data_IF_214085471715
#
_entry.id   IF_214085471715
#
_cell.length_a   1.000
_cell.length_b   1.000
_cell.length_c   1.000
_cell.angle_alpha   90.00
_cell.angle_beta   90.00
_cell.angle_gamma   90.00
#
_symmetry.space_group_name_H-M   'P 1'
#
loop_
_entity.id
_entity.type
_entity.pdbx_description
1 polymer ?
#
# COMPACT_ATOMS: atom_id res chain seq x y z
N UNK A 1 -8.45 21.74 -32.72
CA UNK A 1 -8.19 22.84 -32.07
C UNK A 1 -7.13 23.36 -32.79
N UNK A 2 -6.55 24.76 -32.91
CA UNK A 2 -5.18 24.97 -33.55
C UNK A 2 -4.19 24.68 -32.57
N UNK A 3 -2.95 24.94 -32.57
CA UNK A 3 -2.01 24.54 -31.93
C UNK A 3 -1.37 25.32 -30.46
N UNK A 4 -2.37 26.75 -30.36
CA UNK A 4 -2.35 27.10 -29.45
C UNK A 4 -3.32 26.68 -28.48
N UNK A 5 -4.42 25.92 -28.90
CA UNK A 5 -5.44 25.70 -27.86
C UNK A 5 -4.84 24.39 -27.48
N UNK A 6 -4.07 23.52 -28.36
CA UNK A 6 -3.34 22.51 -27.70
C UNK A 6 -2.28 22.52 -26.47
N UNK A 7 -1.69 23.78 -26.68
CA UNK A 7 -0.98 23.73 -25.77
C UNK A 7 -1.52 24.35 -24.19
N UNK A 8 -2.59 25.62 -24.63
CA UNK A 8 -3.48 25.65 -23.20
C UNK A 8 -3.86 24.25 -22.40
N UNK A 9 -4.50 23.25 -23.35
CA UNK A 9 -4.85 22.35 -22.77
C UNK A 9 -3.88 21.43 -22.23
N UNK A 10 -2.58 21.22 -22.61
CA UNK A 10 -1.74 21.03 -22.01
C UNK A 10 -1.05 21.35 -20.57
N UNK A 11 -1.13 22.86 -20.98
CA UNK A 11 -0.61 23.48 -19.25
C UNK A 11 -1.80 23.11 -18.51
N UNK A 12 -3.35 23.26 -18.59
CA UNK A 12 -4.22 22.81 -17.60
C UNK A 12 -3.99 21.29 -16.78
N UNK A 13 -3.69 20.40 -17.80
CA UNK A 13 -3.31 18.93 -17.31
C UNK A 13 -1.97 19.05 -16.33
N UNK A 14 -0.68 19.56 -16.72
CA UNK A 14 -0.03 19.55 -16.45
C UNK A 14 -0.26 20.51 -15.12
N UNK A 15 -0.36 21.66 -14.60
CA UNK A 15 -0.55 22.47 -13.74
C UNK A 15 -1.61 21.77 -12.33
N UNK A 16 -2.38 21.10 -13.47
CA UNK A 16 -3.52 20.15 -12.17
C UNK A 16 -2.92 19.07 -11.61
N UNK A 17 -1.87 18.26 -12.66
CA UNK A 17 -1.16 17.31 -11.99
C UNK A 17 -0.31 17.41 -10.66
N UNK A 18 0.49 18.73 -10.89
CA UNK A 18 1.05 19.40 -10.22
C UNK A 18 0.25 19.59 -8.78
N UNK A 19 -0.65 20.45 -8.59
CA UNK A 19 -1.91 20.54 -7.23
C UNK A 19 -2.27 19.63 -6.49
N UNK A 20 -2.74 18.78 -7.86
CA UNK A 20 -3.10 17.46 -6.91
C UNK A 20 -2.09 16.31 -6.05
N UNK A 21 -1.00 16.69 -6.72
CA UNK A 21 0.24 16.06 -6.02
C UNK A 21 0.53 17.19 -4.51
N UNK A 22 0.59 18.26 -4.90
CA UNK A 22 0.87 19.51 -3.61
C UNK A 22 -0.26 18.91 -2.73
N UNK A 23 -1.73 19.16 -2.87
CA UNK A 23 -2.95 19.52 -2.14
C UNK A 23 -3.80 18.04 -1.73
N UNK A 24 -3.49 17.31 -2.59
CA UNK A 24 -4.39 15.90 -3.01
C UNK A 24 -5.83 16.59 -3.93
N UNK A 25 -6.07 15.97 -4.17
CA UNK A 25 -7.55 15.78 -5.51
C UNK A 25 -8.92 16.67 -4.90
N UNK A 26 -8.97 15.99 -3.82
CA UNK A 26 -10.16 16.85 -3.24
C UNK A 26 -10.08 18.03 -2.91
N UNK A 27 -9.12 18.16 -2.19
CA UNK A 27 -8.47 19.98 -2.09
C UNK A 27 -8.47 21.01 -3.18
N UNK A 28 -8.18 20.20 -4.14
CA UNK A 28 -8.07 21.02 -5.53
C UNK A 28 -9.52 21.81 -6.10
N UNK A 29 -9.08 23.11 -6.10
CA UNK A 29 -10.95 23.53 -6.92
C UNK A 29 -10.40 23.71 -8.06
N UNK A 30 -11.33 24.11 -9.12
CA UNK A 30 -11.25 24.49 -10.34
C UNK A 30 -10.49 25.95 -10.47
N UNK A 31 -11.10 26.94 -9.38
CA UNK A 31 -10.23 28.05 -9.22
C UNK A 31 -9.09 27.66 -9.34
N UNK A 32 -8.48 27.49 -7.71
CA UNK A 32 -6.78 27.15 -7.76
C UNK A 32 -5.95 26.82 -9.19
N UNK A 33 -7.10 25.71 -9.85
CA UNK A 33 -6.00 25.41 -10.91
C UNK A 33 -6.36 26.75 -12.07
N UNK A 34 -7.30 27.28 -12.55
CA UNK A 34 -7.23 28.45 -13.33
C UNK A 34 -6.60 29.62 -12.86
N UNK A 35 -6.55 30.04 -11.35
CA UNK A 35 -5.03 30.39 -11.03
C UNK A 35 -3.75 30.10 -11.29
N UNK A 36 -3.39 28.90 -10.83
CA UNK A 36 -2.21 28.20 -10.96
C UNK A 36 -1.60 28.22 -12.69
N UNK A 37 -2.48 27.66 -13.54
CA UNK A 37 -2.45 27.98 -14.86
C UNK A 37 -2.84 29.16 -15.43
N UNK A 38 -2.76 30.63 -15.10
CA UNK A 38 -2.85 31.89 -15.06
C UNK A 38 -3.29 31.69 -16.66
N UNK A 39 -4.75 31.56 -16.32
CA UNK A 39 -6.50 31.51 -17.28
C UNK A 39 -7.56 32.01 -16.58
N UNK A 40 -8.13 32.06 -17.04
CA UNK A 40 -9.57 32.47 -16.48
C UNK A 40 -10.43 31.25 -16.22
N UNK A 41 -11.36 31.08 -15.62
CA UNK A 41 -12.33 30.21 -15.25
C UNK A 41 -13.05 29.74 -16.48
N UNK A 42 -13.81 30.98 -17.32
CA UNK A 42 -14.32 30.60 -18.14
C UNK A 42 -13.12 29.87 -19.76
N UNK A 43 -12.07 30.38 -19.37
CA UNK A 43 -10.91 29.77 -20.41
C UNK A 43 -11.15 28.34 -19.87
N UNK A 44 -11.13 27.88 -18.32
CA UNK A 44 -10.75 26.33 -18.33
C UNK A 44 -11.76 25.62 -18.75
N UNK A 45 -13.22 26.34 -18.60
CA UNK A 45 -14.27 25.89 -18.99
C UNK A 45 -14.31 25.49 -20.49
N UNK A 46 -13.81 25.93 -21.02
CA UNK A 46 -14.14 25.58 -22.57
C UNK A 46 -12.91 24.31 -22.80
N UNK A 47 -11.94 24.27 -22.18
CA UNK A 47 -11.40 22.27 -22.10
C UNK A 47 -11.50 21.31 -21.24
N UNK A 48 -12.48 22.21 -20.21
CA UNK A 48 -12.93 20.75 -18.90
C UNK A 48 -13.78 21.57 -18.19
N UNK A 49 -14.96 20.69 -18.34
CA UNK A 49 -16.22 20.58 -17.56
C UNK A 49 -15.87 20.35 -16.05
N UNK A 50 -14.98 19.91 -15.91
CA UNK A 50 -14.49 19.80 -13.48
C UNK A 50 -13.08 19.76 -13.99
N UNK A 51 -12.97 19.18 -12.76
CA UNK A 51 -11.28 18.66 -12.34
C UNK A 51 -11.71 17.18 -12.55
N UNK A 52 -12.42 16.48 -12.44
CA UNK A 52 -12.99 15.07 -12.74
C UNK A 52 -12.32 14.65 -14.42
N UNK A 53 -12.71 16.01 -15.36
CA UNK A 53 -12.39 15.18 -16.58
C UNK A 53 -10.61 15.81 -16.72
N UNK A 54 -10.37 16.75 -15.95
CA UNK A 54 -8.79 16.71 -16.27
C UNK A 54 -8.20 15.45 -15.51
N UNK A 55 -8.85 15.05 -14.49
CA UNK A 55 -8.29 13.72 -14.19
C UNK A 55 -8.21 12.50 -14.44
N UNK A 56 -9.58 12.36 -15.63
CA UNK A 56 -9.82 11.17 -16.43
C UNK A 56 -8.92 11.43 -17.51
N UNK A 57 -8.47 12.68 -18.15
CA UNK A 57 -7.46 12.71 -18.93
C UNK A 57 -6.26 12.55 -18.94
N UNK A 58 -5.97 12.75 -17.91
CA UNK A 58 -4.41 12.04 -17.22
C UNK A 58 -4.53 10.59 -16.45
N UNK A 59 -5.31 10.26 -16.44
CA UNK A 59 -5.62 8.76 -16.15
C UNK A 59 -5.61 8.01 -17.22
N UNK A 60 -6.03 8.29 -18.54
CA UNK A 60 -6.10 8.11 -19.85
C UNK A 60 -4.69 7.85 -20.92
N UNK A 61 -3.49 9.55 -19.76
CA UNK A 61 -2.39 8.90 -20.65
C UNK A 61 -1.57 8.12 -19.58
N UNK A 62 -1.70 7.94 -18.57
CA UNK A 62 -1.07 6.68 -17.60
C UNK A 62 -1.48 5.85 -18.11
N UNK A 63 -2.34 5.76 -18.44
CA UNK A 63 -3.07 4.19 -18.89
C UNK A 63 -2.96 3.68 -19.64
N UNK A 64 -2.68 4.66 -20.76
CA UNK A 64 -1.67 4.09 -22.72
C UNK A 64 -0.61 3.98 -21.79
N UNK A 65 0.23 4.16 -21.34
CA UNK A 65 1.66 4.21 -21.51
C UNK A 65 1.75 2.46 -20.16
N UNK A 66 1.09 2.53 -19.20
CA UNK A 66 0.74 1.12 -18.83
C UNK A 66 1.00 0.11 -19.49
N UNK A 67 -0.17 0.03 -20.71
CA UNK A 67 -0.81 -0.64 -21.39
C UNK A 67 -0.19 -1.01 -22.54
N UNK A 68 0.64 -0.01 -23.02
CA UNK A 68 1.87 -0.01 -23.28
C UNK A 68 2.94 -1.32 -23.20
N UNK A 69 3.38 -0.88 -22.00
CA UNK A 69 4.33 -2.05 -21.18
C UNK A 69 3.81 -3.41 -21.38
N UNK A 70 2.53 -3.49 -20.73
CA UNK A 70 1.98 -4.88 -20.50
C UNK A 70 1.64 -5.84 -21.73
N UNK A 71 1.59 -5.03 -22.78
CA UNK A 71 1.82 -5.73 -24.51
C UNK A 71 3.01 -6.52 -24.74
N UNK A 72 3.98 -5.70 -24.46
CA UNK A 72 5.49 -6.33 -24.40
C UNK A 72 5.93 -6.97 -23.57
N UNK A 73 5.05 -7.63 -22.81
CA UNK A 73 5.30 -8.42 -21.24
C UNK A 73 6.04 -10.05 -22.73
N UNK A 74 7.06 -10.10 -22.59
CA UNK A 74 6.97 -11.81 -23.22
C UNK A 74 6.97 -13.19 -22.82
N UNK A 75 6.80 -13.86 -23.38
CA UNK A 75 6.93 -15.29 -22.34
C UNK A 75 7.36 -15.10 -21.28
N UNK A 76 6.84 -15.37 -20.03
CA UNK A 76 6.83 -15.87 -18.56
C UNK A 76 7.25 -17.10 -18.34
N UNK A 77 8.27 -17.56 -17.87
CA UNK A 77 8.52 -19.15 -17.50
C UNK A 77 9.79 -19.70 -16.99
N UNK A 78 9.92 -20.49 -15.98
CA UNK A 78 11.45 -20.61 -15.27
C UNK A 78 12.57 -20.90 -16.22
N UNK A 79 12.44 -20.02 -17.06
CA UNK A 79 13.77 -19.90 -17.79
C UNK A 79 14.49 -18.33 -17.72
N UNK A 80 15.88 -18.67 -18.20
CA UNK A 80 16.33 -16.80 -18.17
C UNK A 80 15.66 -16.22 -18.75
N UNK A 81 15.08 -16.67 -20.29
CA UNK A 81 14.76 -15.66 -20.98
C UNK A 81 12.70 -15.08 -20.57
N UNK A 82 12.23 -15.96 -19.64
CA UNK A 82 11.14 -15.66 -19.23
C UNK A 82 11.54 -14.45 -17.86
N UNK A 83 12.41 -14.92 -17.24
CA UNK A 83 13.46 -14.07 -15.94
C UNK A 83 13.52 -13.07 -16.42
N UNK A 84 14.42 -12.66 -17.52
CA UNK A 84 14.49 -11.42 -18.23
C UNK A 84 13.51 -10.47 -18.38
N UNK A 85 12.57 -11.51 -19.06
CA UNK A 85 11.57 -10.61 -19.53
C UNK A 85 10.65 -10.11 -18.30
N UNK A 86 10.89 -10.84 -16.96
CA UNK A 86 9.92 -10.14 -15.80
C UNK A 86 10.82 -9.34 -15.64
N UNK A 87 11.88 -9.01 -15.31
CA UNK A 87 12.95 -7.80 -15.08
C UNK A 87 12.52 -6.79 -15.38
N UNK A 88 12.88 -6.96 -16.85
CA UNK A 88 12.38 -5.45 -18.05
C UNK A 88 10.81 -5.18 -17.94
N UNK A 89 9.73 -5.95 -17.69
CA UNK A 89 8.91 -5.44 -17.28
C UNK A 89 8.26 -4.93 -15.76
N UNK A 90 9.23 -5.17 -14.83
CA UNK A 90 8.96 -4.33 -13.81
C UNK A 90 10.10 -3.09 -13.81
N UNK A 91 11.07 -3.04 -14.38
CA UNK A 91 11.85 -1.79 -15.20
C UNK A 91 10.65 -0.52 -15.58
N UNK A 92 10.44 -0.98 -16.57
CA UNK A 92 9.52 -0.62 -17.14
C UNK A 92 8.11 0.21 -16.45
N UNK A 93 7.63 -0.78 -15.76
CA UNK A 93 6.62 -0.30 -14.84
C UNK A 93 6.85 0.60 -13.89
N UNK A 94 8.28 0.29 -13.07
CA UNK A 94 8.45 1.26 -12.34
C UNK A 94 9.05 2.80 -13.03
N UNK A 95 9.40 2.70 -14.42
CA UNK A 95 9.17 3.83 -15.15
C UNK A 95 8.44 5.13 -15.05
N UNK A 96 7.44 3.80 -15.61
CA UNK A 96 6.01 4.49 -15.75
C UNK A 96 5.25 5.07 -14.29
N UNK A 97 5.56 4.81 -13.45
CA UNK A 97 5.32 4.76 -12.10
C UNK A 97 5.35 6.17 -11.80
N UNK A 98 7.37 5.99 -11.35
CA UNK A 98 7.76 7.31 -11.39
C UNK A 98 7.36 8.42 -11.89
N UNK A 99 7.14 8.59 -13.35
CA UNK A 99 6.29 9.50 -14.57
C UNK A 99 5.33 9.87 -13.99
N UNK A 100 4.56 8.93 -13.40
CA UNK A 100 2.80 9.47 -13.44
C UNK A 100 2.76 9.02 -11.65
N UNK A 101 3.67 9.43 -11.03
CA UNK A 101 3.68 8.98 -9.25
C UNK A 101 2.44 9.55 -8.76
N UNK A 102 2.44 10.78 -9.07
CA UNK A 102 0.98 11.85 -8.27
C UNK A 102 -0.60 11.13 -8.62
N UNK A 103 -0.69 10.52 -10.08
CA UNK A 103 -1.91 9.94 -10.69
C UNK A 103 -1.95 8.70 -9.24
N UNK A 104 -0.97 7.63 -9.53
CA UNK A 104 -1.24 6.64 -8.48
C UNK A 104 -1.24 6.92 -7.07
N UNK A 105 -0.75 7.60 -6.31
CA UNK A 105 -1.15 8.01 -4.89
C UNK A 105 -2.51 9.12 -4.63
N UNK A 106 -2.98 9.45 -5.83
CA UNK A 106 -4.20 10.29 -5.85
C UNK A 106 -5.17 9.11 -6.45
N UNK A 107 -4.86 8.11 -7.11
CA UNK A 107 -5.45 7.09 -7.31
C UNK A 107 -6.49 6.24 -6.05
N UNK A 108 -5.65 5.91 -4.69
CA UNK A 108 -5.92 5.23 -3.75
C UNK A 108 -7.28 5.99 -3.13
N UNK A 109 -7.31 7.41 -3.03
CA UNK A 109 -7.87 7.89 -2.96
C UNK A 109 -9.70 8.35 -3.59
N UNK A 110 -9.26 8.21 -4.94
CA UNK A 110 -10.17 8.50 -5.60
C UNK A 110 -10.95 7.57 -5.81
N UNK A 111 -10.24 6.46 -5.79
CA UNK A 111 -11.30 5.00 -6.07
C UNK A 111 -11.68 4.60 -5.20
N UNK A 112 -11.55 4.80 -3.50
CA UNK A 112 -12.22 4.84 -2.83
C UNK A 112 -13.37 5.81 -2.49
N UNK A 113 -13.62 6.85 -3.12
CA UNK A 113 -14.92 7.94 -2.80
C UNK A 113 -16.13 7.49 -4.25
N UNK A 114 -17.02 7.81 -4.36
CA UNK A 114 -17.98 7.94 -4.98
C UNK A 114 -17.67 9.08 -6.08
N UNK A 115 -17.31 8.96 -6.87
CA UNK A 115 -16.67 9.73 -7.87
C UNK A 115 -17.29 9.33 -9.01
N UNK A 116 -17.77 10.70 -10.33
CA UNK A 116 -17.53 10.35 -11.46
C UNK A 116 -16.42 9.11 -12.53
N UNK A 117 -15.52 9.38 -11.71
CA UNK A 117 -13.89 8.49 -12.22
C UNK A 117 -13.47 7.61 -11.65
N UNK A 118 -14.78 6.85 -10.84
CA UNK A 118 -14.91 5.82 -10.13
C UNK A 118 -14.56 4.73 -11.25
N UNK A 119 -15.67 4.52 -12.07
CA UNK A 119 -16.11 3.20 -13.17
C UNK A 119 -15.01 3.89 -14.17
N UNK A 120 -14.11 4.49 -14.79
CA UNK A 120 -13.48 4.72 -15.51
C UNK A 120 -12.26 4.06 -15.12
N UNK A 121 -11.93 4.49 -13.90
CA UNK A 121 -10.69 3.03 -12.97
C UNK A 121 -10.81 1.81 -12.89
N UNK A 122 -12.34 1.60 -12.23
CA UNK A 122 -12.42 0.37 -12.75
C UNK A 122 -12.48 -0.54 -13.80
N UNK A 123 -12.89 0.12 -14.78
CA UNK A 123 -12.94 -0.25 -16.60
C UNK A 123 -11.10 -0.40 -16.58
N UNK A 124 -10.32 0.59 -16.10
CA UNK A 124 -8.97 0.37 -16.49
C UNK A 124 -8.17 -0.80 -15.91
N UNK A 125 -8.65 -1.11 -14.68
CA UNK A 125 -7.33 -2.23 -13.99
C UNK A 125 -8.18 -3.41 -14.12
N UNK A 126 -9.70 -3.41 -14.66
CA UNK A 126 -10.05 -5.13 -15.35
C UNK A 126 -9.26 -5.06 -16.45
N UNK A 127 -8.93 -4.19 -17.53
CA UNK A 127 -8.33 -3.85 -18.61
C UNK A 127 -7.16 -4.46 -18.41
N UNK A 128 -6.17 -4.04 -17.78
CA UNK A 128 -4.69 -3.88 -17.58
C UNK A 128 -4.28 -5.37 -17.06
N UNK A 129 -5.71 -6.04 -15.41
CA UNK A 129 -5.37 -6.84 -15.42
C UNK A 129 -5.96 -8.43 -15.94
N UNK A 130 -6.82 -8.30 -16.98
CA UNK A 130 -6.75 -9.12 -18.00
C UNK A 130 -5.83 -9.76 -19.11
N UNK A 131 -4.99 -8.35 -19.44
CA UNK A 131 -4.01 -8.38 -19.80
C UNK A 131 -2.58 -9.38 -19.35
N UNK A 132 -2.58 -9.11 -18.44
CA UNK A 132 -1.69 -10.06 -17.68
C UNK A 132 -2.09 -11.61 -17.12
N UNK A 133 -3.45 -11.66 -16.96
CA UNK A 133 -3.92 -12.28 -16.78
C UNK A 133 -3.32 -13.99 -17.61
N UNK A 134 -4.05 -12.87 -19.50
CA UNK A 134 -3.77 -13.90 -20.50
C UNK A 134 -2.21 -13.53 -20.87
N UNK A 135 -1.31 -13.26 -20.18
CA UNK A 135 -0.14 -13.74 -20.38
C UNK A 135 0.50 -14.95 -19.65
N UNK A 136 -0.14 -14.49 -18.34
CA UNK A 136 -0.20 -15.87 -17.75
C UNK A 136 -0.80 -17.31 -17.95
N UNK A 137 -1.50 -17.66 -18.89
CA UNK A 137 -2.32 -18.25 -18.77
C UNK A 137 -1.32 -19.56 -20.16
N UNK A 138 -0.64 -18.37 -20.63
CA UNK A 138 0.27 -18.59 -21.66
C UNK A 138 1.66 -19.47 -21.43
N UNK A 139 1.82 -19.21 -19.71
CA UNK A 139 3.33 -19.69 -18.94
C UNK A 139 3.00 -21.06 -18.26
N UNK A 140 2.22 -22.26 -18.33
CA UNK A 140 2.35 -23.29 -17.81
C UNK A 140 2.52 -23.16 -16.46
N UNK A 141 1.60 -21.71 -15.49
CA UNK A 141 2.07 -21.86 -13.95
C UNK A 141 1.37 -23.05 -13.34
N UNK A 142 2.27 -23.64 -12.21
CA UNK A 142 1.82 -24.53 -11.47
C UNK A 142 1.14 -24.33 -10.06
N UNK A 143 0.06 -24.61 -9.54
CA UNK A 143 -0.59 -24.56 -8.46
C UNK A 143 -1.23 -23.33 -8.12
N UNK A 144 -1.40 -21.93 -9.25
CA UNK A 144 -2.37 -21.02 -9.08
C UNK A 144 -2.83 -20.74 -9.89
N UNK A 145 -4.04 -20.52 -9.97
CA UNK A 145 -5.00 -19.61 -11.20
C UNK A 145 -4.64 -18.62 -10.99
N UNK A 146 -4.24 -18.26 -12.86
CA UNK A 146 -3.75 -17.06 -13.68
C UNK A 146 -4.24 -16.00 -13.48
N UNK A 147 -5.63 -16.04 -13.11
CA UNK A 147 -6.37 -14.72 -12.24
C UNK A 147 -5.66 -14.34 -11.45
N UNK A 148 -6.07 -15.33 -10.22
CA UNK A 148 -4.77 -15.24 -8.48
C UNK A 148 -3.78 -14.68 -8.89
N UNK A 149 -2.94 -15.45 -9.51
CA UNK A 149 -1.64 -14.69 -9.52
C UNK A 149 -1.12 -13.69 -10.61
N UNK A 150 -1.93 -12.99 -11.10
CA UNK A 150 -1.90 -11.30 -11.60
C UNK A 150 -2.53 -10.51 -10.90
N UNK A 151 -3.29 -10.63 -10.12
CA UNK A 151 -3.87 -9.84 -8.89
C UNK A 151 -2.69 -9.84 -8.06
N UNK A 152 -2.19 -10.68 -7.34
CA UNK A 152 -0.84 -10.65 -6.49
C UNK A 152 0.09 -9.81 -7.12
N UNK A 153 0.27 -10.44 -7.97
CA UNK A 153 1.63 -9.63 -9.00
C UNK A 153 1.03 -8.27 -8.86
N UNK A 154 -0.02 -7.59 -9.60
CA UNK A 154 -0.37 -6.74 -9.84
C UNK A 154 -0.09 -5.61 -8.41
N UNK A 155 -0.54 -6.14 -7.36
CA UNK A 155 -0.85 -5.79 -6.15
C UNK A 155 0.19 -5.31 -5.41
N UNK A 156 1.18 -5.87 -5.98
CA UNK A 156 2.45 -6.33 -4.80
C UNK A 156 3.59 -5.05 -5.87
N UNK A 157 3.59 -4.83 -6.92
CA UNK A 157 4.41 -4.23 -7.82
C UNK A 157 3.84 -2.71 -7.58
N UNK A 158 2.38 -2.76 -7.52
CA UNK A 158 1.62 -1.22 -7.57
C UNK A 158 2.28 -0.75 -5.89
N UNK A 159 2.02 -1.72 -5.11
CA UNK A 159 2.40 -1.14 -3.54
C UNK A 159 4.09 -0.89 -3.02
N UNK A 160 4.59 -1.62 -4.11
CA UNK A 160 6.39 -1.68 -3.95
C UNK A 160 6.51 0.01 -4.29
N UNK A 161 6.08 -0.25 -5.79
CA UNK A 161 6.43 1.45 -6.22
C UNK A 161 5.87 2.41 -5.54
N UNK A 162 4.68 2.14 -4.96
CA UNK A 162 4.15 3.21 -3.60
C UNK A 162 5.29 3.84 -2.86
N UNK A 163 5.70 2.67 -2.33
CA UNK A 163 6.70 2.39 -1.23
C UNK A 163 8.20 3.27 -1.54
N UNK A 164 8.25 3.33 -3.05
CA UNK A 164 9.72 3.61 -3.35
C UNK A 164 9.18 5.61 -3.38
N UNK A 165 8.07 5.63 -4.48
CA UNK A 165 7.78 7.09 -4.46
C UNK A 165 7.54 7.98 -3.00
N UNK A 166 7.39 7.05 -1.95
CA UNK A 166 7.19 7.55 -0.98
C UNK A 166 8.23 7.39 0.30
N UNK A 167 9.88 6.78 -0.51
CA UNK A 167 10.68 6.99 0.27
C UNK A 167 10.33 6.14 1.72
N UNK A 168 9.71 4.87 1.12
CA UNK A 168 9.57 3.87 2.71
C UNK A 168 10.66 2.58 1.62
N UNK A 169 11.44 2.47 1.22
CA UNK A 169 12.52 1.65 1.34
C UNK A 169 13.91 1.40 1.97
N UNK A 170 13.60 2.03 2.96
CA UNK A 170 14.90 2.52 4.02
C UNK A 170 16.08 2.53 3.04
N UNK A 171 16.36 3.92 1.96
CA UNK A 171 17.62 4.15 0.97
C UNK A 171 17.88 3.06 0.40
N UNK A 172 17.25 1.72 -0.29
CA UNK A 172 17.21 1.23 -1.30
C UNK A 172 16.44 2.16 -2.65
N UNK A 173 17.33 1.56 -3.99
CA UNK A 173 17.02 2.18 -5.02
C UNK A 173 16.46 1.36 -5.95
N UNK A 174 15.53 2.03 -6.67
CA UNK A 174 14.78 1.39 -7.63
C UNK A 174 15.39 0.29 -8.78
N UNK A 175 16.81 0.32 -8.39
CA UNK A 175 17.64 -0.97 -9.66
C UNK A 175 17.08 -2.03 -8.41
N UNK A 176 17.59 -1.86 -7.26
CA UNK A 176 17.82 -3.12 -6.17
C UNK A 176 16.10 -3.36 -6.03
N UNK A 177 15.53 -2.95 -6.12
CA UNK A 177 13.56 -2.71 -5.25
C UNK A 177 13.45 -3.70 -6.52
N UNK A 178 13.78 -3.46 -8.15
CA UNK A 178 13.59 -4.48 -9.21
C UNK A 178 13.47 -5.71 -9.34
N UNK A 179 14.88 -5.08 -9.29
CA UNK A 179 16.04 -7.13 -8.77
C UNK A 179 15.32 -7.94 -8.07
N UNK A 180 15.10 -7.59 -6.34
CA UNK A 180 14.83 -8.19 -5.86
C UNK A 180 13.55 -8.90 -5.66
N UNK A 181 12.53 -8.07 -6.67
CA UNK A 181 10.96 -8.33 -6.72
C UNK A 181 10.97 -9.05 -8.18
N UNK A 182 12.40 -8.59 -8.92
CA UNK A 182 12.14 -10.36 -10.07
C UNK A 182 12.30 -11.69 -9.41
N UNK A 183 13.24 -11.57 -8.56
CA UNK A 183 13.75 -13.21 -7.72
C UNK A 183 12.29 -13.23 -7.14
N UNK A 184 11.78 -12.54 -6.66
CA UNK A 184 10.76 -12.79 -5.87
C UNK A 184 9.04 -13.30 -6.40
N UNK A 185 9.07 -12.72 -7.44
CA UNK A 185 8.13 -13.25 -8.33
C UNK A 185 8.05 -14.13 -9.29
N UNK A 186 9.38 -14.37 -9.65
CA UNK A 186 9.74 -15.20 -10.74
C UNK A 186 9.64 -16.78 -9.75
N UNK A 187 9.98 -16.81 -8.20
CA UNK A 187 9.87 -17.89 -7.58
C UNK A 187 8.35 -17.93 -7.02
N UNK A 188 7.26 -17.17 -6.82
CA UNK A 188 5.94 -16.88 -6.74
C UNK A 188 5.41 -17.62 -8.07
N UNK A 189 5.90 -17.69 -9.05
CA UNK A 189 4.93 -17.75 -9.87
C UNK A 189 5.76 -19.38 -10.69
N UNK A 190 6.84 -19.65 -10.41
CA UNK A 190 8.01 -19.95 -10.97
C UNK A 190 9.10 -21.04 -10.38
N UNK A 191 8.14 -21.53 -8.96
CA UNK A 191 9.44 -22.23 -7.95
C UNK A 191 10.27 -23.01 -8.31
N UNK A 192 9.97 -23.75 -9.32
CA UNK A 192 11.03 -24.16 -10.03
C UNK A 192 12.15 -23.98 -10.54
N UNK A 193 11.96 -22.69 -10.57
CA UNK A 193 13.03 -21.85 -11.63
C UNK A 193 14.28 -22.29 -11.22
N UNK A 194 15.58 -22.58 -11.79
CA UNK A 194 16.83 -23.03 -10.96
C UNK A 194 17.62 -21.79 -10.14
N UNK A 195 18.09 -22.17 -10.02
CA UNK A 195 19.07 -21.05 -9.23
C UNK A 195 19.91 -20.28 -10.18
N UNK A 196 20.60 -21.05 -10.61
CA UNK A 196 21.15 -20.65 -11.85
C UNK A 196 20.83 -19.49 -13.14
N UNK A 197 19.22 -19.34 -12.90
CA UNK A 197 18.60 -18.37 -13.94
C UNK A 197 18.41 -16.90 -12.76
N UNK A 198 18.15 -17.21 -11.43
CA UNK A 198 18.21 -16.43 -10.77
C UNK A 198 19.33 -15.34 -10.31
N UNK A 199 20.55 -16.11 -10.13
CA UNK A 199 22.03 -16.07 -10.08
C UNK A 199 22.51 -14.96 -11.88
N UNK A 200 21.70 -14.43 -12.33
CA UNK A 200 21.69 -13.99 -13.75
C UNK A 200 21.28 -12.28 -13.94
N UNK A 201 21.11 -12.05 -12.14
CA UNK A 201 20.60 -10.31 -11.93
C UNK A 201 21.57 -10.29 -11.24
N UNK A 202 22.94 -8.84 -11.36
CA UNK A 202 23.74 -8.48 -10.45
C UNK A 202 23.41 -7.66 -9.26
N UNK A 203 22.53 -8.76 -8.41
CA UNK A 203 21.62 -7.99 -7.22
C UNK A 203 23.23 -8.37 -6.20
N UNK A 204 23.85 -7.21 -5.72
CA UNK A 204 24.69 -7.54 -4.66
C UNK A 204 23.81 -7.02 -3.56
N UNK A 205 23.74 -7.31 -2.08
CA UNK A 205 23.28 -7.38 -1.02
C UNK A 205 24.07 -6.26 0.06
N UNK A 206 23.62 -5.04 -0.11
CA UNK A 206 24.98 -4.18 0.57
C UNK A 206 25.61 -4.92 2.16
N UNK A 207 26.71 -4.93 2.01
CA UNK A 207 27.64 -5.72 3.32
C UNK A 207 27.18 -4.82 4.60
N UNK A 208 26.57 -3.59 4.63
CA UNK A 208 26.41 -2.97 5.67
C UNK A 208 25.24 -2.22 6.00
N UNK A 209 25.03 -3.33 7.07
CA UNK A 209 23.63 -3.38 7.67
C UNK A 209 22.02 -4.06 6.98
N UNK A 210 22.07 -5.74 6.94
CA UNK A 210 20.29 -5.59 6.70
C UNK A 210 19.71 -5.27 7.68
N UNK A 211 20.17 -5.01 8.85
CA UNK A 211 18.91 -4.47 10.14
C UNK A 211 18.57 -3.15 10.09
N UNK A 212 17.06 -3.23 9.98
CA UNK A 212 16.49 -2.17 9.85
C UNK A 212 16.31 -1.42 11.27
N UNK A 213 16.79 -0.88 11.48
CA UNK A 213 16.96 -0.09 12.66
C UNK A 213 15.27 0.50 13.42
N UNK A 214 14.71 -0.06 13.93
CA UNK A 214 13.87 0.57 15.14
C UNK A 214 13.89 2.20 15.63
N UNK A 215 13.10 3.11 15.24
CA UNK A 215 13.56 4.35 16.32
C UNK A 215 13.13 4.19 17.31
N UNK A 216 13.46 4.85 18.26
CA UNK A 216 12.76 4.79 19.87
C UNK A 216 11.48 5.48 19.35
N UNK A 217 10.20 4.69 20.98
CA UNK A 217 9.30 5.22 20.50
C UNK A 217 9.49 6.07 21.63
N UNK A 218 8.18 7.34 20.66
CA UNK A 218 7.82 8.39 21.50
C UNK A 218 7.49 8.95 22.66
N UNK A 219 7.66 9.77 23.53
CA UNK A 219 7.02 9.95 24.48
C UNK A 219 5.06 10.34 24.18
N UNK A 220 4.36 9.22 24.60
CA UNK A 220 3.17 8.92 24.76
C UNK A 220 2.27 9.75 26.24
N UNK A 221 3.02 9.49 27.41
CA UNK A 221 2.60 9.82 29.14
C UNK A 221 1.89 10.84 28.80
N UNK A 222 0.27 10.02 29.15
CA UNK A 222 -0.66 10.80 28.97
C UNK A 222 -1.52 11.17 28.12
N UNK A 223 -1.18 10.50 27.11
CA UNK A 223 -2.00 10.94 25.38
C UNK A 223 -2.39 9.27 25.31
N UNK A 224 -2.41 8.05 26.05
CA UNK A 224 -3.04 7.10 25.81
C UNK A 224 -4.61 7.07 26.60
N UNK A 225 -5.50 6.18 26.11
CA UNK A 225 -6.79 6.03 26.71
C UNK A 225 -6.17 5.24 27.65
N UNK A 226 -5.19 4.38 28.24
CA UNK A 226 -4.78 3.82 29.72
C UNK A 226 -4.51 5.21 30.73
N UNK A 227 -3.58 6.00 30.17
CA UNK A 227 -3.24 6.93 31.26
C UNK A 227 -4.84 7.49 31.07
N UNK A 228 -5.58 8.55 30.35
CA UNK A 228 -6.63 9.29 30.52
C UNK A 228 -7.75 8.44 31.57
N UNK A 229 -7.57 7.09 31.71
CA UNK A 229 -8.65 6.67 32.70
C UNK A 229 -8.13 5.67 33.69
N UNK A 230 -6.61 5.80 33.94
CA UNK A 230 -6.11 5.52 35.10
C UNK A 230 -6.70 5.31 36.64
N UNK A 231 -6.92 6.32 36.63
CA UNK A 231 -8.09 7.15 38.10
C UNK A 231 -9.37 6.97 38.10
N UNK A 232 -9.68 6.52 36.93
CA UNK A 232 -11.44 6.92 36.80
C UNK A 232 -12.20 5.74 36.72
N UNK A 233 -13.44 5.37 36.99
CA UNK A 233 -14.45 4.93 37.25
C UNK A 233 -14.44 4.07 36.12
N UNK A 234 -15.20 2.90 36.18
CA UNK A 234 -15.20 1.64 34.99
C UNK A 234 -16.26 2.11 34.00
N UNK A 235 -16.88 3.11 34.32
CA UNK A 235 -18.10 3.68 33.18
C UNK A 235 -17.07 4.65 32.49
N UNK A 236 -16.27 5.37 32.62
CA UNK A 236 -15.52 6.23 32.19
C UNK A 236 -14.64 5.44 31.46
N UNK A 237 -13.81 4.45 31.63
CA UNK A 237 -12.95 3.98 31.07
C UNK A 237 -13.62 2.89 29.75
N UNK A 238 -14.93 2.64 30.23
CA UNK A 238 -15.75 1.91 28.86
C UNK A 238 -16.26 3.19 27.96
N UNK A 239 -16.49 4.59 28.29
CA UNK A 239 -16.68 5.31 27.43
C UNK A 239 -15.53 5.88 26.49
N UNK A 240 -14.54 5.92 26.80
CA UNK A 240 -13.03 6.12 26.43
C UNK A 240 -13.16 5.40 25.58
N UNK A 241 -13.20 4.04 25.94
CA UNK A 241 -13.46 3.18 24.68
C UNK A 241 -14.32 2.90 23.64
N UNK A 242 -15.67 3.16 24.04
CA UNK A 242 -16.50 3.24 23.58
C UNK A 242 -15.75 4.67 21.68
N UNK A 243 -15.78 5.89 22.33
CA UNK A 243 -14.61 6.69 21.56
C UNK A 243 -13.88 6.58 20.81
N UNK A 244 -12.97 5.78 21.05
CA UNK A 244 -11.95 4.95 20.67
C UNK A 244 -12.10 4.43 19.22
N UNK A 245 -13.23 3.45 20.14
CA UNK A 245 -13.69 2.37 18.80
C UNK A 245 -14.59 3.10 17.44
N UNK A 246 -15.37 3.91 18.35
CA UNK A 246 -16.45 4.80 17.27
C UNK A 246 -15.06 5.87 16.05
N UNK A 247 -14.37 6.20 16.82
CA UNK A 247 -13.15 6.81 15.94
C UNK A 247 -11.72 5.99 15.05
N UNK A 248 -11.80 4.82 15.66
CA UNK A 248 -11.18 4.07 14.52
C UNK A 248 -11.94 3.66 13.30
N UNK A 249 -13.36 3.23 13.67
CA UNK A 249 -14.49 3.09 12.85
C UNK A 249 -14.81 4.13 11.82
N UNK A 250 -14.64 5.20 11.87
CA UNK A 250 -15.47 6.57 11.48
C UNK A 250 -13.52 6.49 10.23
N UNK A 251 -12.61 7.16 11.11
CA UNK A 251 -11.39 7.01 10.22
C UNK A 251 -11.04 6.02 9.24
N UNK A 252 -11.37 4.40 9.36
CA UNK A 252 -11.53 3.77 8.30
C UNK A 252 -12.63 3.64 7.11
N UNK A 253 -13.65 4.10 7.68
CA UNK A 253 -14.99 4.26 6.76
C UNK A 253 -14.53 5.78 5.75
N UNK A 254 -14.28 7.38 6.43
CA UNK A 254 -13.66 8.35 5.86
C UNK A 254 -12.74 9.02 5.47
N UNK A 255 -11.65 8.29 6.24
CA UNK A 255 -10.47 8.69 6.36
C UNK A 255 -10.29 9.68 7.45
N UNK A 256 -9.08 10.01 7.89
CA UNK A 256 -8.78 10.87 9.22
C UNK A 256 -9.19 12.04 8.68
N UNK A 257 -9.01 12.93 7.92
CA UNK A 257 -9.10 14.31 7.36
C UNK A 257 -11.09 14.52 7.09
N UNK A 258 -11.33 13.82 6.69
CA UNK A 258 -12.83 13.82 6.27
C UNK A 258 -14.21 13.22 7.53
N UNK A 259 -13.36 12.39 8.59
CA UNK A 259 -13.92 12.30 10.03
C UNK A 259 -14.47 13.66 10.86
N UNK A 260 -15.76 14.04 11.14
CA UNK A 260 -15.60 14.88 11.97
C UNK A 260 -15.78 14.54 13.39
N UNK A 261 -15.81 15.13 14.62
CA UNK A 261 -15.96 14.77 15.82
C UNK A 261 -17.59 14.53 15.91
N UNK A 262 -18.88 15.14 14.99
CA UNK A 262 -19.98 14.73 15.34
C UNK A 262 -20.32 13.41 14.52
N UNK A 263 -19.42 12.80 13.60
CA UNK A 263 -19.58 11.47 13.49
C UNK A 263 -18.94 10.51 14.15
N UNK A 264 -18.09 11.05 15.57
CA UNK A 264 -17.67 9.77 16.07
C UNK A 264 -18.71 9.98 17.26
N UNK A 265 -19.21 10.96 17.71
CA UNK A 265 -20.13 11.11 18.87
C UNK A 265 -21.28 10.10 18.44
N UNK A 266 -21.92 10.39 17.16
CA UNK A 266 -23.29 9.70 16.28
C UNK A 266 -22.61 8.25 16.66
N UNK A 267 -21.71 7.61 15.92
CA UNK A 267 -21.02 6.52 15.86
C UNK A 267 -21.03 5.56 17.50
N UNK A 268 -20.86 6.78 18.24
CA UNK A 268 -20.52 6.14 19.31
C UNK A 268 -21.77 6.12 20.70
N UNK A 269 -23.12 7.07 20.01
CA UNK A 269 -24.10 6.90 20.50
C UNK A 269 -24.19 7.31 21.87
N UNK A 270 -23.04 8.89 21.93
CA UNK A 270 -22.75 9.78 22.41
C UNK A 270 -23.16 11.09 22.62
N UNK A 271 -23.06 11.66 23.43
CA UNK A 271 -23.07 13.48 23.51
C UNK A 271 -21.85 13.87 22.70
N UNK A 272 -21.76 14.97 22.26
CA UNK A 272 -20.68 16.02 22.01
C UNK A 272 -20.04 16.34 22.96
N UNK A 273 -20.18 16.62 24.04
CA UNK A 273 -19.98 16.97 25.20
C UNK A 273 -19.29 16.16 25.99
N UNK A 274 -19.64 14.68 25.73
CA UNK A 274 -18.65 13.16 26.50
C UNK A 274 -17.56 13.14 25.67
N UNK A 275 -17.20 13.69 24.27
CA UNK A 275 -15.93 13.76 23.71
C UNK A 275 -15.03 14.88 24.34
N UNK A 276 -15.35 15.89 24.48
CA UNK A 276 -14.92 17.06 25.05
C UNK A 276 -14.64 16.85 26.26
N UNK A 277 -14.72 15.89 27.33
CA UNK A 277 -14.50 15.40 28.48
C UNK A 277 -12.98 14.69 28.92
N UNK A 278 -12.83 13.83 27.42
CA UNK A 278 -11.78 12.96 27.45
C UNK A 278 -10.62 13.01 26.39
N UNK A 279 -11.69 14.11 24.89
CA UNK A 279 -10.58 14.50 24.27
C UNK A 279 -10.33 15.56 24.23
N UNK A 280 -9.47 16.81 24.01
CA UNK A 280 -9.52 18.03 23.19
C UNK A 280 -9.91 18.49 21.84
N UNK A 281 -9.68 17.37 21.22
CA UNK A 281 -10.06 17.61 19.47
C UNK A 281 -9.68 15.89 18.86
N UNK A 282 -10.27 16.26 17.49
CA UNK A 282 -10.29 14.90 16.86
C UNK A 282 -8.85 14.30 16.79
N UNK A 283 -7.94 15.54 16.41
CA UNK A 283 -6.13 15.01 16.73
C UNK A 283 -5.80 14.25 17.58
N UNK A 284 -6.19 14.59 19.11
CA UNK A 284 -5.80 13.99 20.26
C UNK A 284 -6.87 12.23 20.69
N UNK A 285 -7.93 11.70 19.91
CA UNK A 285 -8.44 10.73 19.46
C UNK A 285 -7.67 10.08 18.30
N UNK A 286 -6.80 10.66 17.71
CA UNK A 286 -6.16 9.69 16.58
C UNK A 286 -4.65 9.38 17.26
N UNK A 287 -4.44 10.22 17.92
CA UNK A 287 -2.97 9.99 18.66
C UNK A 287 -3.30 8.63 19.67
N UNK A 288 -4.50 8.57 20.46
CA UNK A 288 -4.60 7.43 21.50
C UNK A 288 -4.96 6.33 20.66
N UNK A 289 -5.53 6.10 19.17
CA UNK A 289 -5.81 5.20 18.28
C UNK A 289 -4.09 4.66 17.95
N UNK A 290 -3.50 5.83 17.52
CA UNK A 290 -2.02 5.66 16.99
C UNK A 290 -1.48 4.76 18.15
N UNK A 291 -1.40 4.82 19.11
CA UNK A 291 -0.76 4.48 20.52
C UNK A 291 -1.13 3.11 20.46
N UNK A 292 -2.21 2.87 20.59
CA UNK A 292 -3.04 1.28 20.64
C UNK A 292 -2.51 0.51 19.22
N UNK A 293 -2.54 1.52 18.14
CA UNK A 293 -2.08 1.02 17.02
C UNK A 293 -0.37 0.41 17.16
N UNK A 294 0.13 0.98 17.43
CA UNK A 294 1.79 0.90 17.50
C UNK A 294 1.76 -0.20 18.31
N UNK A 295 1.42 -0.44 19.51
CA UNK A 295 1.59 -1.41 20.80
C UNK A 295 1.11 -2.66 20.25
N UNK A 296 -0.15 -3.03 19.09
CA UNK A 296 -0.59 -4.11 18.75
C UNK A 296 0.32 -4.37 17.29
N UNK A 297 0.56 -3.78 16.57
CA UNK A 297 1.90 -3.89 15.20
C UNK A 297 3.04 -4.50 16.26
N UNK A 298 3.79 -3.52 17.56
CA UNK A 298 4.91 -4.28 18.00
C UNK A 298 4.34 -5.81 18.78
N UNK A 299 3.24 -6.01 19.23
CA UNK A 299 2.17 -7.52 19.41
C UNK A 299 2.74 -8.36 18.34
N UNK A 300 2.50 -7.84 17.01
CA UNK A 300 2.24 -8.59 15.68
C UNK A 300 3.89 -9.01 15.60
N UNK A 301 4.86 -8.17 15.21
CA UNK A 301 6.16 -8.48 15.12
C UNK A 301 6.93 -9.45 15.87
N UNK A 302 6.63 -9.68 17.54
CA UNK A 302 7.32 -10.28 18.21
C UNK A 302 6.76 -11.87 17.94
N UNK A 303 5.03 -12.04 17.93
CA UNK A 303 5.00 -12.95 17.38
C UNK A 303 5.10 -13.57 16.10
N UNK A 304 5.25 -12.72 15.07
CA UNK A 304 5.98 -13.45 13.75
C UNK A 304 7.24 -13.46 14.19
N UNK A 305 8.18 -13.38 14.77
CA UNK A 305 9.39 -13.69 15.14
C UNK A 305 9.59 -15.33 15.61
N UNK A 306 8.09 -15.61 16.45
CA UNK A 306 8.20 -17.17 16.95
C UNK A 306 6.96 -18.28 16.10
N UNK A 307 7.04 -17.89 14.52
CA UNK A 307 6.42 -18.53 13.99
C UNK A 307 7.61 -19.11 12.89
N UNK A 308 7.26 -20.22 12.61
CA UNK A 308 8.18 -20.86 12.02
C UNK A 308 7.93 -20.84 10.43
N UNK A 309 7.95 -19.91 9.30
CA UNK A 309 7.24 -19.47 8.05
C UNK A 309 7.46 -20.94 7.31
N UNK A 310 8.38 -22.10 7.38
CA UNK A 310 8.70 -22.80 6.41
C UNK A 310 7.64 -24.26 7.20
N UNK A 311 7.08 -24.30 8.83
CA UNK A 311 6.87 -25.46 9.00
C UNK A 311 5.27 -25.59 8.48
N UNK A 312 5.55 -27.13 7.67
CA UNK A 312 4.07 -27.70 6.78
C UNK A 312 2.83 -27.14 7.81
N UNK A 313 2.78 -27.32 9.13
CA UNK A 313 1.32 -26.68 9.77
C UNK A 313 1.85 -25.45 9.47
N UNK A 314 0.43 -24.42 9.29
CA UNK A 314 0.13 -23.77 8.59
C UNK A 314 -0.90 -22.96 9.71
N UNK A 315 -0.90 -23.68 11.09
CA UNK A 315 -2.06 -23.40 12.08
C UNK A 315 -1.58 -21.77 12.68
N UNK A 316 -0.43 -21.73 13.12
CA UNK A 316 0.07 -20.45 13.86
C UNK A 316 -0.22 -19.43 12.67
N UNK A 317 0.75 -19.58 11.64
CA UNK A 317 0.77 -18.59 10.45
C UNK A 317 -0.72 -18.19 9.97
N UNK A 318 -1.91 -19.74 9.96
CA UNK A 318 -2.97 -18.53 9.62
C UNK A 318 -3.84 -17.71 10.46
N UNK A 319 -3.49 -18.06 11.48
CA UNK A 319 -3.84 -17.45 12.84
C UNK A 319 -3.46 -15.91 13.19
N UNK A 320 -1.40 -15.80 13.00
CA UNK A 320 -1.38 -14.44 12.79
C UNK A 320 -1.80 -13.84 11.62
N UNK A 321 -2.00 -14.03 10.21
CA UNK A 321 -2.36 -13.51 9.18
C UNK A 321 -3.76 -13.07 9.20
N UNK A 322 -4.53 -13.82 9.59
CA UNK A 322 -6.22 -13.46 10.35
C UNK A 322 -6.06 -12.01 11.57
N UNK A 323 -5.35 -12.07 12.15
CA UNK A 323 -5.34 -11.68 13.09
C UNK A 323 -4.61 -9.86 12.80
N UNK A 324 -3.43 -10.38 11.87
CA UNK A 324 -3.37 -9.11 11.39
C UNK A 324 -3.76 -8.40 10.56
N UNK A 325 -4.75 -8.89 9.73
CA UNK A 325 -5.94 -8.58 8.66
C UNK A 325 -6.51 -7.81 9.71
N UNK A 326 -7.05 -8.39 10.64
CA UNK A 326 -7.77 -7.54 11.34
C UNK A 326 -7.44 -6.29 11.91
N UNK A 327 -6.26 -6.10 12.55
CA UNK A 327 -5.23 -5.23 12.83
C UNK A 327 -5.12 -4.04 11.63
N UNK A 328 -4.90 -4.58 10.51
CA UNK A 328 -4.71 -3.49 9.73
C UNK A 328 -6.02 -3.12 8.80
N UNK A 329 -7.32 -3.95 8.71
CA UNK A 329 -8.62 -3.25 8.95
C UNK A 329 -8.90 -1.96 9.78
N UNK A 330 -9.02 -2.28 10.99
CA UNK A 330 -9.09 -1.59 12.30
C UNK A 330 -8.30 0.05 12.55
N UNK A 331 -6.57 -0.37 12.15
CA UNK A 331 -6.16 0.80 12.40
C UNK A 331 -6.13 1.42 11.05
N UNK A 332 -6.45 1.05 9.61
CA UNK A 332 -6.45 1.16 8.87
C UNK A 332 -5.84 3.00 8.34
N UNK A 333 -7.46 3.58 9.14
CA UNK A 333 -7.67 4.99 9.11
C UNK A 333 -6.44 6.22 9.76
N UNK A 334 -5.71 5.07 10.69
CA UNK A 334 -4.79 5.68 11.71
C UNK A 334 -2.95 5.45 10.93
N UNK A 335 -3.14 4.29 10.23
CA UNK A 335 -2.32 4.43 9.24
C UNK A 335 -1.89 5.51 8.20
N UNK A 336 -3.27 5.23 7.11
CA UNK A 336 -3.88 6.05 6.27
C UNK A 336 -2.67 7.59 6.41
N UNK A 337 -2.90 8.17 7.85
CA UNK A 337 -3.47 9.50 8.60
C UNK A 337 -1.77 9.74 8.24
N UNK A 338 -1.11 8.59 8.86
CA UNK A 338 0.69 9.09 8.65
C UNK A 338 1.66 8.57 7.45
N UNK A 339 0.62 7.72 6.95
CA UNK A 339 1.36 7.27 5.75
C UNK A 339 1.44 7.77 4.24
N UNK A 340 0.16 8.44 3.87
CA UNK A 340 -0.37 9.63 3.27
C UNK A 340 -0.20 11.18 3.85
N UNK A 341 0.78 10.70 5.14
CA UNK A 341 1.01 12.27 5.82
C UNK A 341 -0.59 13.45 5.71
N UNK A 342 -1.32 13.06 5.42
CA UNK A 342 -2.84 13.56 6.06
C UNK A 342 -2.89 14.19 7.83
N UNK A 343 -1.54 14.26 8.22
CA UNK A 343 -2.09 14.34 9.83
C UNK A 343 -0.33 15.68 10.02
N UNK A 344 -0.10 15.98 10.22
CA UNK A 344 1.45 17.26 10.89
C UNK A 344 1.67 16.75 12.05
N UNK A 345 0.83 15.82 13.27
CA UNK A 345 1.17 15.62 14.24
C UNK A 345 2.70 14.57 13.93
N UNK A 346 3.37 14.92 14.58
CA UNK A 346 4.78 14.15 14.53
C UNK A 346 4.89 13.28 15.39
N UNK A 347 4.04 12.95 16.82
CA UNK A 347 3.85 11.44 17.71
C UNK A 347 2.96 10.63 16.52
N UNK A 348 2.55 10.54 15.73
CA UNK A 348 1.23 9.90 15.11
C UNK A 348 2.47 9.35 14.14
N UNK A 349 3.25 10.30 13.59
CA UNK A 349 4.08 9.80 12.31
C UNK A 349 5.05 8.76 13.00
N UNK A 350 6.10 9.00 14.17
CA UNK A 350 6.66 8.84 14.93
C UNK A 350 6.17 6.97 15.15
N UNK A 351 5.39 7.12 15.87
CA UNK A 351 4.12 6.01 16.13
C UNK A 351 4.34 4.82 14.91
N UNK A 352 3.72 5.54 14.21
CA UNK A 352 3.49 4.64 12.83
C UNK A 352 4.66 4.23 12.22
N UNK A 353 5.66 5.34 12.35
CA UNK A 353 7.42 4.83 11.62
C UNK A 353 8.03 3.59 12.60
N UNK A 354 7.68 3.83 13.91
CA UNK A 354 8.35 2.25 14.88
C UNK A 354 7.59 1.55 14.42
N UNK A 355 6.20 1.23 14.45
CA UNK A 355 5.14 0.24 14.75
C UNK A 355 5.63 -0.79 13.10
N UNK A 356 5.96 -0.17 12.08
CA UNK A 356 6.12 -0.72 10.85
C UNK A 356 7.56 -1.26 11.04
N UNK A 357 8.50 -0.01 11.12
CA UNK A 357 10.48 -0.92 11.59
C UNK A 357 10.38 -1.78 12.00
N UNK A 358 9.23 -2.43 13.67
CA UNK A 358 9.54 -3.12 14.22
C UNK A 358 9.17 -4.62 13.35
N UNK A 359 7.88 -4.14 12.70
CA UNK A 359 7.48 -5.40 12.37
C UNK A 359 8.25 -5.80 10.98
N UNK A 360 8.90 -5.28 9.90
CA UNK A 360 10.01 -4.88 8.62
C UNK A 360 11.16 -5.53 9.36
N UNK A 361 11.43 -4.94 10.36
CA UNK A 361 12.83 -5.54 11.18
C UNK A 361 12.35 -7.70 11.81
N UNK A 362 11.63 -7.82 11.96
CA UNK A 362 11.42 -9.22 12.00
C UNK A 362 11.37 -9.77 11.23
N UNK A 363 10.75 -9.63 10.18
CA UNK A 363 11.16 -10.16 9.06
C UNK A 363 12.74 -10.22 8.70
N UNK A 364 13.22 -9.27 8.21
CA UNK A 364 14.34 -9.10 8.20
C UNK A 364 15.48 -10.38 9.09
N UNK A 365 15.40 -10.48 10.46
CA UNK A 365 15.78 -11.16 11.24
C UNK A 365 15.78 -12.75 11.20
N UNK A 366 14.46 -13.19 10.31
CA UNK A 366 14.32 -14.43 10.37
C UNK A 366 15.40 -14.67 9.05
N UNK A 367 14.53 -13.92 7.95
CA UNK A 367 15.38 -13.87 6.64
C UNK A 367 16.90 -14.09 6.41
N UNK A 368 17.72 -13.33 7.51
CA UNK A 368 19.12 -13.58 7.44
C UNK A 368 19.65 -14.65 8.11
N UNK A 369 18.88 -15.36 8.65
CA UNK A 369 19.52 -16.78 9.26
C UNK A 369 19.48 -17.70 8.35
N UNK A 370 18.48 -17.70 7.18
CA UNK A 370 18.34 -19.12 6.03
C UNK A 370 19.14 -18.60 4.79
N UNK A 371 19.75 -19.81 4.70
CA UNK A 371 21.09 -19.83 3.23
C UNK A 371 20.26 -19.84 2.24
N UNK A 372 21.10 -19.45 1.29
CA UNK A 372 20.52 -19.32 0.05
C UNK A 372 21.55 -19.30 -0.99
N UNK A 373 21.15 -19.91 -2.60
CA UNK A 373 21.97 -19.75 -3.20
C UNK A 373 21.41 -19.12 -4.77
N UNK A 374 20.93 -18.05 -4.57
CA UNK A 374 20.40 -17.03 -5.08
C UNK A 374 20.10 -15.39 -4.40
N UNK A 375 20.22 -14.42 -5.51
CA UNK A 375 20.70 -13.23 -4.76
C UNK A 375 19.25 -12.76 -3.90
N UNK A 376 19.38 -12.29 -2.71
CA UNK A 376 18.42 -12.23 -2.24
C UNK A 376 19.07 -10.24 -1.08
N UNK A 377 18.13 -9.19 -1.26
CA UNK A 377 18.08 -8.32 -0.15
C UNK A 377 16.97 -8.96 0.51
N UNK A 378 17.36 -9.03 2.36
CA UNK A 378 16.66 -9.53 3.16
C UNK A 378 15.58 -7.89 3.60
N UNK A 379 15.93 -6.68 3.49
CA UNK A 379 15.49 -5.56 3.46
C UNK A 379 14.57 -5.03 2.26
N UNK A 380 14.78 -5.67 0.99
CA UNK A 380 13.69 -5.56 0.15
C UNK A 380 12.70 -7.07 0.39
N UNK A 381 12.96 -7.67 0.53
CA UNK A 381 12.12 -8.94 1.17
C UNK A 381 10.83 -8.58 2.34
N UNK A 382 11.62 -7.73 3.45
CA UNK A 382 11.04 -7.77 4.26
C UNK A 382 10.22 -6.69 3.78
N UNK A 383 10.26 -5.46 2.67
CA UNK A 383 9.13 -4.56 2.06
C UNK A 383 8.14 -5.25 1.36
N UNK A 384 8.78 -6.08 0.90
CA UNK A 384 8.02 -7.19 0.01
C UNK A 384 6.53 -7.77 0.69
N UNK A 385 6.92 -8.49 1.87
CA UNK A 385 6.41 -9.12 2.67
C UNK A 385 5.20 -8.30 3.24
N UNK A 386 5.42 -6.76 3.93
CA UNK A 386 4.95 -5.92 3.83
C UNK A 386 3.76 -5.53 3.29
N UNK A 387 4.23 -5.57 1.92
CA UNK A 387 3.57 -4.98 0.94
C UNK A 387 2.35 -6.23 0.47
N UNK A 388 2.68 -7.76 0.76
CA UNK A 388 1.92 -8.98 0.94
C UNK A 388 0.79 -8.74 1.87
N UNK A 389 1.00 -8.72 3.18
CA UNK A 389 0.11 -8.36 3.85
C UNK A 389 -1.00 -7.21 4.27
N UNK A 390 -0.64 -6.51 3.80
CA UNK A 390 -1.04 -5.01 3.40
C UNK A 390 -2.20 -4.88 2.51
N UNK A 391 -1.50 -6.13 1.14
CA UNK A 391 -2.38 -5.42 -0.07
C UNK A 391 -3.41 -6.69 -0.46
N UNK A 392 -2.82 -7.33 -0.47
CA UNK A 392 -3.50 -8.97 -0.83
C UNK A 392 -4.81 -9.12 -0.26
N UNK A 393 -5.69 -8.61 1.05
CA UNK A 393 -6.52 -9.12 1.57
C UNK A 393 -7.30 -7.85 0.73
N UNK A 394 -7.00 -6.89 1.16
CA UNK A 394 -8.08 -6.19 -0.16
C UNK A 394 -8.25 -6.38 -1.34
N UNK A 395 -7.23 -6.71 -2.00
CA UNK A 395 -7.26 -7.12 -3.12
C UNK A 395 -8.02 -7.81 -4.07
N UNK A 396 -7.81 -9.63 -3.08
CA UNK A 396 -8.45 -10.73 -3.09
C UNK A 396 -10.33 -10.13 -3.13
N UNK A 397 -10.71 -9.15 -2.16
CA UNK A 397 -11.81 -8.91 -1.81
C UNK A 397 -11.96 -8.08 -3.19
N UNK A 398 -11.93 -6.96 -3.63
CA UNK A 398 -11.74 -6.55 -4.87
C UNK A 398 -12.21 -7.45 -6.51
N UNK A 399 -11.83 -8.78 -6.36
CA UNK A 399 -11.85 -9.67 -7.39
C UNK A 399 -13.71 -9.73 -7.41
N UNK A 400 -13.97 -10.22 -8.93
CA UNK A 400 -14.88 -10.89 -8.80
C UNK A 400 -14.91 -12.32 -9.73
N UNK A 401 -15.58 -12.94 -8.89
CA UNK A 401 -16.01 -13.22 -7.42
C UNK A 401 -14.70 -12.63 -6.69
N UNK A 402 -15.36 -12.31 -5.35
CA UNK A 402 -13.81 -12.07 -4.11
C UNK A 402 -13.42 -13.53 -3.85
N UNK A 403 -12.27 -13.60 -3.26
CA UNK A 403 -12.30 -14.93 -2.56
C UNK A 403 -12.71 -14.90 -1.16
N UNK A 404 -12.81 -15.92 -0.72
CA UNK A 404 -12.96 -16.07 0.83
C UNK A 404 -11.83 -15.77 1.54
N UNK A 405 -12.25 -15.73 3.28
CA UNK A 405 -10.96 -15.14 3.71
C UNK A 405 -9.96 -16.50 4.41
N UNK A 406 -10.61 -17.61 3.79
CA UNK A 406 -9.49 -18.98 4.32
C UNK A 406 -8.98 -18.80 2.69
N UNK A 407 -9.47 -18.46 1.45
CA UNK A 407 -8.44 -18.76 0.33
C UNK A 407 -7.60 -17.55 0.13
N UNK A 408 -7.91 -16.57 1.31
CA UNK A 408 -7.40 -15.59 0.76
C UNK A 408 -5.81 -15.81 1.92
N UNK A 409 -5.87 -16.20 2.97
CA UNK A 409 -5.14 -16.97 3.67
C UNK A 409 -4.27 -18.09 3.22
N UNK A 410 -4.35 -18.37 2.58
CA UNK A 410 -3.66 -19.50 1.58
C UNK A 410 -3.05 -18.96 0.72
N UNK A 411 -3.94 -18.18 -0.21
CA UNK A 411 -3.20 -17.19 -1.15
C UNK A 411 -1.66 -16.60 -0.28
N UNK A 412 -1.91 -16.13 0.64
CA UNK A 412 -0.77 -15.29 1.46
C UNK A 412 0.21 -16.40 1.63
N UNK A 413 -0.10 -17.55 2.28
CA UNK A 413 0.91 -18.72 2.77
C UNK A 413 1.78 -19.07 1.71
N UNK A 414 0.98 -19.41 0.37
CA UNK A 414 1.61 -19.42 -0.86
C UNK A 414 2.62 -18.61 -1.36
N UNK A 415 1.62 -17.24 -1.46
CA UNK A 415 2.98 -16.03 -1.63
C UNK A 415 4.14 -16.38 -0.82
N UNK A 416 4.20 -16.19 0.50
CA UNK A 416 5.46 -16.29 1.49
C UNK A 416 6.19 -17.73 1.47
N UNK A 417 5.78 -18.69 1.20
CA UNK A 417 6.53 -19.80 1.05
C UNK A 417 7.12 -19.93 -0.26
N UNK A 418 6.52 -19.90 -1.42
CA UNK A 418 7.26 -19.71 -2.67
C UNK A 418 8.45 -18.80 -2.82
N UNK A 419 7.65 -17.66 -2.73
CA UNK A 419 8.34 -16.37 -3.02
C UNK A 419 9.52 -15.96 -1.93
N UNK A 420 9.97 -16.42 -0.99
CA UNK A 420 11.19 -16.64 -0.01
C UNK A 420 11.77 -17.84 0.40
N UNK A 421 11.25 -18.65 0.41
CA UNK A 421 11.49 -20.37 1.09
C UNK A 421 11.67 -20.72 0.56
N UNK A 422 11.61 -20.43 -1.00
CA UNK A 422 12.06 -22.09 -1.94
C UNK A 422 13.69 -21.79 -2.13
N UNK A 423 14.05 -23.09 -2.68
CA UNK A 423 15.74 -23.38 -2.74
C UNK A 423 16.34 -22.60 -1.24
N UNK A 424 15.85 -23.09 -0.37
CA UNK A 424 16.49 -22.92 0.98
C UNK A 424 17.60 -24.39 1.11
N UNK A 425 18.77 -24.42 1.64
CA UNK A 425 19.73 -25.15 1.82
C UNK A 425 20.15 -25.72 3.25
#
# INVERSE_FOLDING_TARGET
MGSRGANTRTKIVDVSLELFGRVGFFNTSVDAIAKEADISRATLYQYFPGKDEIFLELLDVCGRALFRVARRIGPLGPTKVGFDNLNWWLGEWSWVFDRYSTMFVQWTSVAMADTSVRPQIDTFMSGYTRMVTARLEQSELQGMEPRVASMAMIAIVHRINLFLATDRTYGRDTQAVVDSLSVYLQLLLFPETPSSVLNSIPLETPPEDPVIEVPPLPSTAGLSAADRTANLSKRAVNTVRTLVDAGATQFQLKGYHRTSVDDIVEQAGLARGTFYKYFSEKQDLLVAISIEGTEQAIDHAARLSKIDLTDPDTTELRAWISSFTAFMTRYSGSIGAWTEKTTDNDVVTQLGICGQAAMDSAMVADLITRKRDYPFDPVVAAIIFRSLVARIPQAAQELSPPLSDEATADLLIDCIRRGFFTHLT
#
